data_IF_593184408082
#
_entry.id   IF_593184408082
#
_cell.length_a   1.000
_cell.length_b   1.000
_cell.length_c   1.000
_cell.angle_alpha   90.00
_cell.angle_beta   90.00
_cell.angle_gamma   90.00
#
_symmetry.space_group_name_H-M   'P 1'
#
loop_
_entity.id
_entity.type
_entity.pdbx_description
1 polymer ?
#
# COMPACT_ATOMS: atom_id res chain seq x y z
N UNK A 1 -15.97 -11.94 14.48
CA UNK A 1 -14.81 -11.98 14.06
C UNK A 1 -14.68 -11.40 12.46
N UNK A 2 -15.14 -11.14 11.92
CA UNK A 2 -15.73 -11.17 10.33
C UNK A 2 -15.18 -9.16 10.03
N UNK A 3 -15.41 -8.46 10.87
CA UNK A 3 -16.02 -6.99 10.87
C UNK A 3 -14.67 -6.07 10.37
N UNK A 4 -13.45 -6.61 10.35
CA UNK A 4 -11.60 -6.31 10.45
C UNK A 4 -11.50 -5.56 9.48
N UNK A 5 -12.10 -6.94 8.18
CA UNK A 5 -11.85 -6.19 7.01
C UNK A 5 -12.37 -5.65 6.06
N UNK A 6 -13.61 -5.44 6.45
CA UNK A 6 -14.76 -4.49 6.03
C UNK A 6 -13.85 -2.88 6.00
N UNK A 7 -13.07 -2.31 6.87
CA UNK A 7 -12.75 -1.47 7.05
C UNK A 7 -11.34 -0.63 5.98
N UNK A 8 -10.66 -1.63 5.50
CA UNK A 8 -9.55 -0.99 4.92
C UNK A 8 -9.64 -1.04 3.17
N UNK A 9 -10.96 -0.93 2.89
CA UNK A 9 -11.47 -1.26 1.35
C UNK A 9 -12.32 -0.03 0.66
N UNK A 10 -12.55 1.44 1.80
CA UNK A 10 -13.17 2.50 1.31
C UNK A 10 -12.79 3.23 0.43
N UNK A 11 -11.56 2.68 -0.75
CA UNK A 11 -11.25 3.77 -1.63
C UNK A 11 -10.25 2.89 -2.72
N UNK A 12 -9.30 1.81 -2.39
CA UNK A 12 -8.52 1.33 -3.65
C UNK A 12 -9.21 -0.33 -4.10
N UNK A 13 -9.66 -0.32 -5.22
CA UNK A 13 -10.65 -1.31 -5.32
C UNK A 13 -9.30 -2.66 -6.05
N UNK A 14 -9.54 -3.48 -5.29
CA UNK A 14 -8.54 -4.96 -5.56
C UNK A 14 -9.73 -6.00 -6.43
N UNK A 15 -9.19 -6.65 -7.30
CA UNK A 15 -9.70 -7.83 -7.80
C UNK A 15 -9.32 -8.83 -7.49
N UNK A 16 -10.82 -9.65 -7.00
CA UNK A 16 -11.21 -11.50 -7.64
C UNK A 16 -12.60 -10.88 -6.79
N UNK A 17 -13.76 -10.68 -8.10
CA UNK A 17 -15.38 -10.47 -6.98
C UNK A 17 -15.78 -10.19 -6.18
N UNK A 18 -16.95 -9.41 -6.52
CA UNK A 18 -17.87 -8.57 -5.67
C UNK A 18 -17.26 -7.21 -5.25
N UNK A 19 -18.02 -6.09 -6.16
CA UNK A 19 -17.99 -4.67 -5.58
C UNK A 19 -19.40 -4.54 -4.64
N UNK A 20 -18.33 -3.89 -3.45
CA UNK A 20 -19.51 -3.33 -2.32
C UNK A 20 -18.58 -1.35 -2.23
N UNK A 21 -19.27 -0.70 -2.27
CA UNK A 21 -19.37 0.76 -2.41
C UNK A 21 -19.56 1.33 -0.92
N UNK A 22 -18.56 2.55 0.12
CA UNK A 22 -19.68 3.19 1.18
C UNK A 22 -18.58 4.06 1.62
N UNK A 23 -19.15 5.10 2.02
CA UNK A 23 -18.22 6.76 1.98
C UNK A 23 -17.64 7.05 2.63
N UNK A 24 -16.38 8.02 2.24
CA UNK A 24 -15.92 9.18 3.08
C UNK A 24 -15.43 10.36 2.36
N UNK A 25 -15.32 11.33 2.58
CA UNK A 25 -13.94 12.89 2.11
C UNK A 25 -13.38 12.81 0.52
N UNK A 26 -14.26 14.15 0.32
CA UNK A 26 -13.50 14.69 -0.99
C UNK A 26 -12.05 14.99 -0.82
N UNK A 27 -11.37 14.96 0.59
CA UNK A 27 -10.31 15.51 0.56
C UNK A 27 -9.09 14.65 -0.59
N UNK A 28 -9.52 13.16 -0.23
CA UNK A 28 -8.76 12.24 -0.71
C UNK A 28 -8.38 12.20 -2.27
N UNK A 29 -8.99 12.56 -3.05
CA UNK A 29 -9.00 12.85 -4.18
C UNK A 29 -7.60 13.02 -4.91
N UNK A 30 -7.34 14.44 -4.38
CA UNK A 30 -5.62 15.21 -4.16
C UNK A 30 -4.30 14.17 -4.04
N UNK A 31 -4.46 13.45 -3.26
CA UNK A 31 -3.70 12.46 -2.34
C UNK A 31 -3.44 11.31 -3.58
N UNK A 32 -5.23 10.92 -3.58
CA UNK A 32 -4.89 9.46 -4.33
C UNK A 32 -4.19 9.77 -5.95
N UNK A 33 -4.42 10.62 -6.44
CA UNK A 33 -3.96 11.13 -7.81
C UNK A 33 -2.29 11.13 -7.78
N UNK A 34 -1.92 12.08 -6.29
CA UNK A 34 -0.52 11.87 -6.11
C UNK A 34 -0.06 10.38 -6.13
N UNK A 35 -0.68 9.73 -5.62
CA UNK A 35 -0.22 8.18 -4.98
C UNK A 35 -0.31 7.40 -6.59
N UNK A 36 -1.19 6.99 -7.21
CA UNK A 36 -1.35 7.23 -8.76
C UNK A 36 -0.14 7.47 -9.08
N UNK A 37 0.41 8.88 -10.00
CA UNK A 37 1.27 8.87 -10.04
C UNK A 37 2.61 8.71 -9.58
N UNK A 38 2.79 8.53 -8.33
CA UNK A 38 3.92 7.49 -7.72
C UNK A 38 4.16 5.83 -8.38
N UNK A 39 2.95 5.42 -8.39
CA UNK A 39 2.85 3.95 -8.73
C UNK A 39 3.09 3.73 -10.08
N UNK A 40 2.81 4.81 -10.84
CA UNK A 40 3.38 4.73 -12.34
C UNK A 40 4.50 4.56 -12.56
N UNK A 41 5.32 5.50 -11.78
CA UNK A 41 6.74 5.05 -11.25
C UNK A 41 7.54 4.17 -11.45
N UNK A 42 6.80 3.95 -10.33
CA UNK A 42 7.40 2.67 -9.67
C UNK A 42 7.00 0.96 -10.75
N UNK A 43 5.97 0.69 -11.88
CA UNK A 43 5.77 -0.06 -12.74
C UNK A 43 6.92 -0.53 -12.98
N UNK A 44 6.74 -2.39 -12.55
CA UNK A 44 7.92 -3.34 -13.15
C UNK A 44 8.55 -3.15 -12.29
N UNK A 45 8.39 -2.83 -11.17
CA UNK A 45 9.33 -3.50 -9.68
C UNK A 45 8.64 -4.86 -9.02
N UNK A 46 8.97 -5.50 -9.17
CA UNK A 46 8.88 -6.61 -8.29
C UNK A 46 8.49 -6.86 -6.75
N UNK A 47 8.65 -6.35 -5.84
CA UNK A 47 8.47 -5.98 -4.51
C UNK A 47 7.49 -4.85 -4.04
N UNK A 48 7.05 -3.81 -5.13
CA UNK A 48 5.97 -3.05 -5.08
C UNK A 48 4.33 -3.81 -5.57
N UNK A 49 3.89 -3.04 -5.13
CA UNK A 49 2.23 -3.64 -5.43
C UNK A 49 1.79 -2.50 -6.55
N UNK A 50 1.11 -3.75 -8.11
CA UNK A 50 1.27 -3.47 -9.34
C UNK A 50 -0.26 -2.17 -9.24
N UNK A 51 -0.18 -0.84 -9.63
CA UNK A 51 -1.28 -0.45 -10.03
C UNK A 51 -1.71 -0.76 -11.59
N UNK A 52 -2.67 -1.15 -11.89
CA UNK A 52 -3.35 -1.63 -13.25
C UNK A 52 -3.57 -0.36 -13.64
N UNK A 53 -4.43 0.48 -13.31
CA UNK A 53 -4.99 2.04 -13.14
C UNK A 53 -5.67 3.01 -12.55
N UNK A 54 -6.62 3.80 -12.78
CA UNK A 54 -7.16 4.77 -12.20
C UNK A 54 -8.52 5.55 -13.07
N UNK A 55 -9.57 5.23 -11.89
CA UNK A 55 -10.79 5.60 -12.59
C UNK A 55 -11.78 6.62 -11.76
N UNK A 56 -12.94 7.41 -12.06
CA UNK A 56 -13.39 8.70 -11.49
C UNK A 56 -14.77 7.91 -11.42
N UNK A 57 -15.15 7.81 -10.64
CA UNK A 57 -16.39 7.42 -10.16
C UNK A 57 -17.77 8.40 -9.91
N UNK A 58 -19.06 8.78 -10.16
CA UNK A 58 -19.63 9.21 -9.56
C UNK A 58 -20.15 8.65 -8.07
N UNK A 59 -20.26 9.10 -6.98
CA UNK A 59 -20.49 9.03 -5.90
C UNK A 59 -22.26 8.59 -5.74
N UNK A 60 -22.96 7.43 -5.07
CA UNK A 60 -24.15 6.92 -4.92
C UNK A 60 -24.65 8.24 -4.75
N UNK A 61 -25.96 8.87 -5.33
CA UNK A 61 -26.48 10.22 -5.37
C UNK A 61 -26.28 11.48 -5.73
N UNK A 62 -25.42 11.41 -6.60
CA UNK A 62 -25.29 12.08 -7.43
C UNK A 62 -23.99 13.84 -6.82
N UNK A 63 -23.52 13.79 -5.40
CA UNK A 63 -22.65 14.37 -4.68
C UNK A 63 -21.40 14.29 -5.45
N UNK A 64 -20.63 14.45 -6.37
CA UNK A 64 -19.32 14.45 -6.77
C UNK A 64 -18.85 13.29 -7.33
N UNK A 65 -17.46 13.64 -7.55
CA UNK A 65 -16.59 12.55 -8.54
C UNK A 65 -15.46 12.24 -7.25
N UNK A 66 -14.86 10.61 -7.45
CA UNK A 66 -14.58 9.69 -6.44
C UNK A 66 -13.20 9.41 -7.52
N UNK A 67 -12.02 9.76 -7.02
CA UNK A 67 -10.84 9.34 -7.88
C UNK A 67 -10.51 7.93 -7.16
N UNK A 68 -10.47 6.14 -8.36
CA UNK A 68 -10.43 5.43 -7.66
C UNK A 68 -9.06 4.59 -7.84
N UNK A 69 -8.36 3.94 -7.20
CA UNK A 69 -7.01 3.31 -8.03
C UNK A 69 -7.46 1.61 -8.25
N UNK A 70 -7.17 1.40 -9.35
CA UNK A 70 -7.22 -0.36 -9.75
C UNK A 70 -5.69 -0.71 -9.29
N UNK A 71 -5.60 -1.68 -8.62
CA UNK A 71 -4.16 -2.24 -7.51
C UNK A 71 -4.69 -3.51 -7.89
N UNK A 72 -3.04 -4.62 -7.87
CA UNK A 72 -2.86 -5.62 -7.47
C UNK A 72 -3.33 -6.27 -6.06
N UNK A 73 -4.18 -7.47 -6.10
CA UNK A 73 -5.35 -7.92 -5.40
C UNK A 73 -3.95 -8.97 -4.35
N UNK A 74 -3.83 -8.67 -3.00
CA UNK A 74 -3.21 -9.45 -1.83
C UNK A 74 -3.81 -10.52 -1.54
N UNK A 75 -3.85 -11.80 -1.51
CA UNK A 75 -4.74 -12.98 -1.14
C UNK A 75 -4.37 -13.16 0.20
N UNK A 76 -3.31 -13.15 0.74
CA UNK A 76 -2.16 -13.16 1.81
C UNK A 76 -2.73 -12.40 2.66
N UNK A 77 -3.13 -11.46 2.57
CA UNK A 77 -3.15 -10.67 3.73
C UNK A 77 -1.78 -9.68 4.17
N UNK A 78 -1.56 -9.17 5.02
CA UNK A 78 -0.58 -8.21 5.15
C UNK A 78 0.50 -8.70 6.04
N UNK A 79 1.82 -8.20 6.22
CA UNK A 79 2.64 -8.81 7.40
C UNK A 79 2.43 -9.11 8.07
N UNK A 80 1.69 -8.21 8.69
CA UNK A 80 1.09 -8.16 10.26
C UNK A 80 0.33 -9.10 10.60
N UNK A 81 -0.63 -9.37 9.79
CA UNK A 81 -1.13 -10.96 9.41
C UNK A 81 -0.34 -12.25 9.82
N UNK A 82 0.31 -12.21 8.58
CA UNK A 82 1.51 -13.19 9.10
C UNK A 82 2.33 -12.97 10.02
N UNK A 83 2.69 -12.18 10.63
CA UNK A 83 3.31 -12.02 12.18
C UNK A 83 2.56 -12.52 13.01
N UNK A 84 1.42 -12.20 12.87
CA UNK A 84 0.58 -13.39 14.15
C UNK A 84 0.19 -14.42 13.73
N UNK A 85 0.53 -14.69 12.94
CA UNK A 85 -0.38 -16.17 12.39
C UNK A 85 0.91 -16.87 13.02
N UNK A 86 2.23 -16.96 12.81
CA UNK A 86 3.36 -17.48 13.42
C UNK A 86 3.89 -16.95 14.80
N UNK A 87 2.85 -16.52 15.64
CA UNK A 87 2.52 -16.59 16.70
C UNK A 87 3.62 -15.24 17.29
N UNK A 88 4.23 -14.38 16.48
CA UNK A 88 6.09 -13.59 16.51
C UNK A 88 7.35 -14.01 16.23
N UNK A 89 7.06 -15.78 15.66
CA UNK A 89 8.39 -16.40 15.70
C UNK A 89 8.64 -16.79 14.63
N UNK A 90 8.35 -16.00 13.15
CA UNK A 90 9.02 -16.37 11.75
C UNK A 90 10.54 -16.43 12.14
N UNK A 91 10.59 -18.07 11.47
CA UNK A 91 11.65 -18.95 11.13
C UNK A 91 13.29 -17.73 10.46
N UNK A 92 13.98 -17.64 11.10
CA UNK A 92 15.31 -16.96 10.68
C UNK A 92 15.45 -16.95 9.34
N UNK A 93 15.56 -18.08 8.83
CA UNK A 93 15.22 -18.44 7.09
C UNK A 93 14.55 -17.91 6.43
N UNK A 94 12.68 -17.38 6.73
CA UNK A 94 11.94 -16.50 6.34
C UNK A 94 12.55 -15.17 6.47
N UNK A 95 12.52 -14.89 7.58
CA UNK A 95 12.65 -13.93 7.93
C UNK A 95 14.03 -12.80 7.09
N UNK A 96 15.01 -14.25 6.50
CA UNK A 96 16.17 -13.28 6.11
C UNK A 96 15.64 -13.31 4.23
N UNK A 97 14.82 -13.88 3.79
CA UNK A 97 14.13 -13.91 2.87
C UNK A 97 13.10 -12.31 2.22
N UNK A 98 12.18 -12.75 3.35
CA UNK A 98 11.33 -11.40 3.52
C UNK A 98 12.14 -10.02 3.56
N UNK A 99 12.58 -10.07 4.26
CA UNK A 99 13.85 -9.08 4.59
C UNK A 99 14.29 -8.71 3.21
N UNK A 100 15.10 -9.23 2.62
CA UNK A 100 15.40 -9.08 1.03
C UNK A 100 14.33 -8.66 0.39
N UNK A 101 13.42 -9.14 0.34
CA UNK A 101 12.25 -8.42 -0.91
C UNK A 101 11.84 -7.13 -0.23
N UNK A 102 11.68 -6.50 0.65
CA UNK A 102 11.08 -5.09 1.72
C UNK A 102 12.35 -4.58 1.52
N UNK A 103 13.79 -4.72 1.25
CA UNK A 103 14.49 -4.00 0.87
C UNK A 103 15.15 -3.83 -0.25
N UNK A 104 14.89 -4.92 -1.47
CA UNK A 104 14.74 -4.52 -2.77
C UNK A 104 13.66 -3.44 -2.87
N UNK A 105 12.78 -3.74 -2.97
CA UNK A 105 11.04 -2.31 -2.88
C UNK A 105 11.76 -1.41 -2.56
N UNK A 106 12.50 -0.99 -0.99
CA UNK A 106 12.97 0.43 -1.11
C UNK A 106 13.66 0.51 -1.74
N UNK A 107 14.88 -0.34 -2.26
CA UNK A 107 15.84 0.14 -3.24
C UNK A 107 15.27 0.81 -4.06
N UNK A 108 13.89 0.23 -4.48
CA UNK A 108 13.42 0.64 -6.04
C UNK A 108 12.96 2.05 -6.26
N UNK A 109 12.42 2.27 -5.12
CA UNK A 109 11.61 3.72 -4.03
C UNK A 109 12.44 4.77 -4.39
N UNK A 110 13.60 4.37 -3.32
CA UNK A 110 14.82 5.47 -3.40
C UNK A 110 15.46 5.86 -4.62
N UNK A 111 15.73 4.85 -5.74
CA UNK A 111 16.11 5.26 -6.90
C UNK A 111 15.11 6.18 -8.15
N UNK A 112 14.07 5.89 -7.55
CA UNK A 112 13.02 7.40 -7.92
C UNK A 112 12.97 8.51 -7.24
N UNK A 113 13.78 8.68 -6.05
CA UNK A 113 13.85 9.96 -5.75
C UNK A 113 12.48 9.72 -4.43
N UNK A 114 11.87 8.57 -4.42
CA UNK A 114 10.67 8.81 -2.94
C UNK A 114 11.46 8.15 -2.34
N UNK A 115 10.58 8.64 -0.90
CA UNK A 115 11.00 8.06 0.27
C UNK A 115 9.20 7.44 1.26
N UNK A 116 8.88 6.07 1.16
CA UNK A 116 7.83 5.94 1.40
C UNK A 116 7.13 6.34 2.55
N UNK A 117 7.24 6.81 3.65
CA UNK A 117 7.37 7.79 4.76
C UNK A 117 6.56 7.02 5.56
N UNK A 118 5.80 5.55 5.20
CA UNK A 118 5.09 5.19 6.20
C UNK A 118 4.99 3.82 5.91
N UNK A 119 6.40 3.32 6.26
CA UNK A 119 6.71 1.73 6.14
C UNK A 119 6.42 1.15 7.75
N UNK A 120 5.44 0.19 7.47
CA UNK A 120 4.83 -1.04 8.91
C UNK A 120 4.68 -2.35 8.15
N UNK A 121 4.92 -3.34 8.93
CA UNK A 121 4.25 -4.34 8.71
C UNK A 121 2.80 -4.67 7.60
N UNK A 122 2.24 -3.96 8.31
CA UNK A 122 0.22 -3.63 7.60
C UNK A 122 0.35 -2.84 6.47
N UNK A 123 1.55 -2.27 6.17
CA UNK A 123 1.60 -2.17 4.53
C UNK A 123 2.66 -2.39 3.43
N UNK A 124 2.86 -4.03 4.04
CA UNK A 124 3.60 -5.17 3.30
C UNK A 124 2.72 -5.87 2.99
N UNK A 125 2.23 -6.20 1.82
CA UNK A 125 1.24 -7.35 1.57
C UNK A 125 1.81 -8.71 1.06
N UNK A 126 1.07 -9.81 0.66
CA UNK A 126 1.39 -10.98 0.55
C UNK A 126 0.63 -11.32 -0.33
N UNK A 127 1.37 -11.81 -1.33
CA UNK A 127 0.89 -13.01 -2.73
C UNK A 127 1.45 -13.96 -2.78
N UNK A 128 0.56 -14.78 -3.73
CA UNK A 128 1.07 -16.04 -3.61
C UNK A 128 2.87 -16.37 -4.25
N UNK A 129 3.31 -17.60 -3.65
CA UNK A 129 4.63 -17.86 -3.89
C UNK A 129 4.70 -18.25 -5.71
N UNK A 130 6.16 -17.17 -5.95
CA UNK A 130 6.63 -17.10 -7.42
C UNK A 130 7.73 -17.88 -7.99
N UNK A 131 8.19 -18.60 -6.49
CA UNK A 131 9.66 -19.41 -7.35
C UNK A 131 9.53 -20.40 -6.07
N UNK A 132 10.35 -21.59 -6.73
CA UNK A 132 10.01 -23.11 -6.11
C UNK A 132 10.13 -22.91 -4.57
N UNK A 133 11.07 -21.97 -3.78
CA UNK A 133 11.21 -21.58 -2.37
C UNK A 133 9.39 -21.88 -1.35
N UNK A 134 8.70 -21.65 -2.51
CA UNK A 134 7.41 -21.72 -1.95
C UNK A 134 6.74 -20.71 -0.90
N UNK A 135 7.46 -19.70 -1.00
CA UNK A 135 7.46 -18.63 0.19
C UNK A 135 6.46 -17.57 -0.36
N UNK A 136 5.83 -16.83 0.58
CA UNK A 136 4.86 -15.52 -0.36
C UNK A 136 5.55 -14.62 -1.04
N UNK A 137 5.32 -14.07 -1.89
CA UNK A 137 5.95 -13.15 -2.49
C UNK A 137 5.08 -11.62 -1.89
N UNK A 138 6.19 -10.78 -1.04
CA UNK A 138 5.82 -9.01 -0.35
C UNK A 138 6.14 -8.46 -1.36
N UNK A 139 5.35 -7.48 -1.73
CA UNK A 139 5.43 -6.01 -1.87
C UNK A 139 4.51 -5.02 -1.53
N UNK A 140 5.58 -3.85 -1.52
CA UNK A 140 5.26 -2.87 -0.19
C UNK A 140 3.68 -2.21 -0.90
N UNK A 141 3.25 -1.67 0.15
CA UNK A 141 2.13 -1.01 -0.29
C UNK A 141 1.79 0.06 0.22
N UNK A 142 0.70 0.73 0.19
CA UNK A 142 0.23 2.62 0.69
C UNK A 142 1.28 3.76 0.34
N UNK A 143 0.73 4.15 -0.27
CA UNK A 143 2.04 5.45 -0.97
C UNK A 143 1.16 6.78 -0.65
N UNK A 144 -0.22 6.93 -0.28
CA UNK A 144 -0.43 7.90 0.48
C UNK A 144 0.25 8.71 1.13
N UNK A 145 1.30 8.77 1.32
CA UNK A 145 2.43 9.42 2.66
C UNK A 145 3.44 9.66 1.92
N UNK A 146 3.96 9.00 0.53
CA UNK A 146 5.29 9.15 -0.43
C UNK A 146 5.26 10.85 -0.21
N UNK A 147 7.07 10.82 -0.10
CA UNK A 147 7.50 11.95 -0.19
C UNK A 147 8.59 12.21 -1.53
N UNK A 148 8.97 13.06 -2.31
CA UNK A 148 9.86 13.34 -3.30
C UNK A 148 10.62 13.84 -2.77
N UNK A 149 12.02 13.40 -2.80
CA UNK A 149 13.63 14.22 -2.81
C UNK A 149 13.19 15.56 -3.25
N UNK A 150 13.59 16.80 -2.65
CA UNK A 150 13.87 18.46 -3.09
C UNK A 150 12.33 19.47 -3.26
N UNK A 151 11.27 18.29 -2.74
CA UNK A 151 9.33 19.02 -2.82
C UNK A 151 9.27 19.44 -1.49
N UNK A 152 9.74 20.76 -0.78
CA UNK A 152 8.77 21.05 0.19
C UNK A 152 7.64 20.54 0.04
N UNK A 153 7.10 19.48 1.08
CA UNK A 153 5.66 19.32 1.02
C UNK A 153 4.60 20.16 2.23
N UNK A 154 4.59 21.86 1.88
CA UNK A 154 3.72 22.57 2.68
C UNK A 154 2.78 22.06 3.60
N UNK A 155 2.27 20.87 3.46
CA UNK A 155 1.13 20.69 4.51
C UNK A 155 2.03 19.61 5.60
N UNK A 156 2.74 19.87 5.62
CA UNK A 156 3.70 19.25 6.54
C UNK A 156 3.65 20.45 7.58
N UNK A 157 3.85 21.43 7.56
CA UNK A 157 3.56 22.62 9.09
C UNK A 157 1.63 22.64 9.16
N UNK A 158 1.17 22.27 8.18
CA UNK A 158 -0.53 22.58 8.16
C UNK A 158 -1.18 21.45 9.33
N UNK A 159 -0.70 20.06 8.84
CA UNK A 159 -1.39 19.24 9.54
C UNK A 159 -0.76 18.32 10.66
N UNK A 160 0.31 18.61 11.27
CA UNK A 160 1.10 17.85 12.30
C UNK A 160 1.88 16.57 11.97
N UNK A 161 2.15 15.86 12.77
CA UNK A 161 2.89 14.61 12.55
C UNK A 161 1.92 13.74 11.48
N UNK A 162 2.98 12.67 10.47
CA UNK A 162 2.14 11.96 9.65
C UNK A 162 2.68 10.89 9.57
N UNK A 163 2.22 9.40 9.69
CA UNK A 163 3.02 8.34 9.72
C UNK A 163 2.45 7.31 11.26
N UNK A 164 2.89 6.42 11.21
CA UNK A 164 2.28 5.37 12.10
C UNK A 164 3.69 5.61 13.43
N UNK A 165 3.54 6.19 14.16
CA UNK A 165 3.71 7.12 15.33
C UNK A 165 5.25 6.02 16.02
N UNK A 166 4.99 4.82 16.07
CA UNK A 166 5.76 3.72 16.48
C UNK A 166 6.81 3.31 15.74
N UNK A 167 6.79 3.59 14.62
CA UNK A 167 7.69 3.27 13.23
C UNK A 167 8.58 4.21 12.39
N UNK A 168 8.37 6.05 13.17
CA UNK A 168 8.91 6.91 12.94
C UNK A 168 10.64 6.50 13.89
N UNK A 169 11.59 6.89 13.17
CA UNK A 169 13.13 7.36 14.10
C UNK A 169 12.96 8.97 14.24
#
# INVERSE_FOLDING_TARGET
MTTAYVLLLLQKVFVDEAEVVLPFTATISSSLRKEHQILQQLIGCPNIVRCFGAFTSVRRGGQGNVFNLFLEYASGGSLLDLMRDYGGKIPERDVKCYARMILEGLVDIHKKGCIHSDLKPGNILLFPPQDSIGLNTLKIADFGLVKQYGVEDKRMWEYGFRGTAIYVS
#
